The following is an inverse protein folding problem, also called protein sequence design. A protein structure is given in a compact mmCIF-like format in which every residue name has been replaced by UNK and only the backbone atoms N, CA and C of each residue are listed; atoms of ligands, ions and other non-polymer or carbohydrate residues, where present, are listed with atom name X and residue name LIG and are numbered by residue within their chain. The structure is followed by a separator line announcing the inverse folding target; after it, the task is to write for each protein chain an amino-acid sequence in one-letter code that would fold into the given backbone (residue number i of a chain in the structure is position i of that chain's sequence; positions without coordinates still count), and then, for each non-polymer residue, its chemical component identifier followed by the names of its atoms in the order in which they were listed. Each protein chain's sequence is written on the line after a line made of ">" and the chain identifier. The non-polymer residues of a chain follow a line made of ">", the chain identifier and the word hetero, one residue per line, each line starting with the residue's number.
data_IF_219187151359
#
_entry.id   IF_219187151359
#
_cell.length_a   1.000
_cell.length_b   1.000
_cell.length_c   1.000
_cell.angle_alpha   90.00
_cell.angle_beta   90.00
_cell.angle_gamma   90.00
#
_symmetry.space_group_name_H-M   'P 1'
#
loop_
_entity.id
_entity.type
_entity.pdbx_description
1 polymer ?
#
# COMPACT_ATOMS: atom_id res chain seq x y z
N UNK A 1 9.56 13.87 -6.95
CA UNK A 1 8.56 13.00 -6.62
C UNK A 1 7.83 12.59 -4.84
N UNK A 2 6.94 12.85 -4.71
CA UNK A 2 6.20 13.41 -3.35
C UNK A 2 5.59 11.43 -2.83
N UNK A 3 6.02 10.92 -2.16
CA UNK A 3 5.48 9.64 -1.81
C UNK A 3 5.09 9.78 -0.82
N UNK A 4 3.51 9.79 -0.72
CA UNK A 4 1.91 10.59 -0.09
C UNK A 4 1.92 9.52 1.20
N UNK A 5 2.62 8.37 0.94
CA UNK A 5 1.99 7.53 2.24
C UNK A 5 3.36 6.68 2.84
N UNK A 6 4.11 7.17 2.36
CA UNK A 6 5.66 6.71 3.89
C UNK A 6 5.18 5.33 4.31
N UNK A 7 5.41 4.44 2.72
CA UNK A 7 5.01 3.00 3.26
C UNK A 7 3.56 2.06 3.27
N UNK A 8 2.67 3.50 4.13
CA UNK A 8 1.85 2.14 4.55
C UNK A 8 0.77 2.46 3.80
N UNK A 9 0.27 0.52 3.91
CA UNK A 9 -0.76 0.04 3.20
C UNK A 9 -2.59 0.59 3.91
N UNK A 10 -2.05 0.43 5.25
CA UNK A 10 -3.67 0.74 6.06
C UNK A 10 -3.66 1.70 6.89
N UNK A 11 -4.84 2.31 6.78
CA UNK A 11 -4.76 3.51 7.69
C UNK A 11 -5.42 4.54 6.65
N UNK A 12 -5.76 5.40 7.76
CA UNK A 12 -6.15 6.41 7.34
C UNK A 12 -5.07 8.00 6.41
N UNK A 13 -4.66 8.22 4.94
CA UNK A 13 -3.65 8.82 4.36
C UNK A 13 -2.58 7.30 4.16
N UNK A 14 -3.35 6.10 3.47
CA UNK A 14 -2.49 4.96 3.27
C UNK A 14 -2.69 4.64 1.81
N UNK A 15 -2.21 3.74 1.52
CA UNK A 15 -2.08 3.88 -0.12
C UNK A 15 -3.35 3.14 -0.33
N UNK A 16 -3.97 2.13 0.40
CA UNK A 16 -5.10 1.52 -0.25
C UNK A 16 -6.66 2.73 -0.38
N UNK A 17 -6.34 3.46 1.22
CA UNK A 17 -7.55 4.66 1.43
C UNK A 17 -7.23 5.39 -0.29
N UNK A 18 -6.08 6.08 -0.61
CA UNK A 18 -5.51 7.08 -1.40
C UNK A 18 -5.90 6.55 -3.01
N UNK A 19 -5.95 5.31 -2.89
CA UNK A 19 -6.24 4.17 -4.08
C UNK A 19 -7.62 3.92 -4.24
N UNK A 20 -8.37 4.49 -3.01
CA UNK A 20 -9.68 3.65 -3.09
C UNK A 20 -10.13 1.92 -3.20
N UNK A 21 -9.20 1.68 -2.56
CA UNK A 21 -9.09 -0.49 -2.14
C UNK A 21 -8.69 -0.67 -1.18
N UNK A 22 -9.54 -1.52 -1.03
CA UNK A 22 -9.50 -2.80 0.20
C UNK A 22 -7.91 -2.80 0.49
N UNK A 23 -7.50 -2.21 1.81
CA UNK A 23 -5.80 -2.58 2.19
C UNK A 23 -5.48 -4.11 2.65
N UNK A 24 -6.18 -4.88 2.31
CA UNK A 24 -6.12 -6.25 2.59
C UNK A 24 -6.17 -6.76 0.64
N UNK A 25 -6.97 -6.31 0.11
CA UNK A 25 -6.82 -6.67 -1.50
C UNK A 25 -5.43 -6.08 -1.99
N UNK A 26 -4.60 -4.47 -1.57
CA UNK A 26 -3.44 -4.29 -2.12
C UNK A 26 -2.34 -5.03 -1.41
N UNK A 27 -2.48 -5.37 0.16
CA UNK A 27 -1.22 -6.09 0.24
C UNK A 27 -1.40 -7.52 -0.51
N UNK A 28 -2.62 -7.90 -0.93
CA UNK A 28 -2.30 -9.06 -1.69
C UNK A 28 -1.92 -9.40 -2.52
N UNK A 29 -1.98 -8.23 -3.67
CA UNK A 29 -1.69 -8.11 -5.03
C UNK A 29 -0.12 -7.67 -4.84
N UNK A 30 0.52 -6.52 -3.65
CA UNK A 30 1.73 -6.19 -3.52
C UNK A 30 2.41 -7.75 -3.43
N UNK A 31 2.32 -8.76 -2.75
CA UNK A 31 2.67 -10.20 -2.11
C UNK A 31 2.30 -10.78 -3.49
N UNK A 32 1.37 -10.93 -4.67
CA UNK A 32 1.83 -11.43 -5.81
C UNK A 32 3.11 -11.27 -7.08
N UNK A 33 3.17 -10.05 -6.37
CA UNK A 33 3.89 -9.48 -7.47
C UNK A 33 5.38 -9.18 -7.02
N UNK A 34 5.57 -9.78 -5.37
CA UNK A 34 7.04 -10.17 -5.08
C UNK A 34 7.66 -9.12 -4.60
N UNK A 35 6.92 -7.71 -4.36
CA UNK A 35 7.33 -6.42 -3.72
C UNK A 35 7.03 -6.85 -2.47
N UNK A 36 8.55 -6.92 -1.46
CA UNK A 36 8.62 -6.90 -0.27
C UNK A 36 8.98 -5.64 0.30
N UNK A 37 8.50 -5.16 1.40
CA UNK A 37 8.48 -3.80 2.29
C UNK A 37 10.08 -3.40 2.37
N UNK A 38 10.33 -2.54 1.94
CA UNK A 38 11.54 -1.73 2.69
C UNK A 38 11.92 -2.49 3.74
N UNK A 39 13.36 -2.08 4.98
CA UNK A 39 13.88 -2.63 5.97
C UNK A 39 14.01 -1.24 6.52
#
# INVERSE_FOLDING_TARGET
>A
MRCKTRGRIYGSGGAAEILGMKPTTLAYRIKRIGIKRPK
#
